data_IF_417130545772
#
_entry.id   IF_417130545772
#
_cell.length_a   1.000
_cell.length_b   1.000
_cell.length_c   1.000
_cell.angle_alpha   90.00
_cell.angle_beta   90.00
_cell.angle_gamma   90.00
#
_symmetry.space_group_name_H-M   'P 1'
#
loop_
_entity.id
_entity.type
_entity.pdbx_description
1 polymer ?
#
# COMPACT_ATOMS: atom_id res chain seq x y z
N UNK A 1 2.43 19.00 5.93
CA UNK A 1 2.48 17.93 5.17
C UNK A 1 1.54 16.93 6.16
N UNK A 2 0.02 17.12 5.98
CA UNK A 2 -0.93 16.52 6.70
C UNK A 2 -2.20 15.84 6.19
N UNK A 3 -1.77 14.80 5.48
CA UNK A 3 -2.88 13.82 5.09
C UNK A 3 -2.34 12.56 5.60
N UNK A 4 -3.17 11.93 5.87
CA UNK A 4 -3.30 10.65 6.98
C UNK A 4 -3.51 9.48 5.43
N UNK A 5 -2.75 9.27 4.21
CA UNK A 5 -2.37 7.79 4.15
C UNK A 5 -1.82 7.22 5.25
N UNK A 6 -2.24 5.70 5.71
CA UNK A 6 -1.86 5.01 6.37
C UNK A 6 -0.87 3.87 5.65
N UNK A 7 -0.96 4.02 4.72
CA UNK A 7 -0.84 3.15 4.00
C UNK A 7 0.49 3.62 3.02
N UNK A 8 1.28 2.86 3.25
CA UNK A 8 2.92 3.14 2.62
C UNK A 8 2.65 2.45 0.94
N UNK A 9 2.61 2.88 -0.15
CA UNK A 9 2.43 1.68 -1.64
C UNK A 9 4.03 1.23 -1.45
N UNK A 10 4.13 -0.33 -1.72
CA UNK A 10 4.87 -0.97 -2.04
C UNK A 10 5.46 -0.73 -3.06
N UNK A 11 4.72 -0.48 -4.45
CA UNK A 11 4.88 -0.23 -5.93
C UNK A 11 4.16 1.29 -6.22
N UNK A 12 5.26 2.43 -6.20
CA UNK A 12 4.89 3.80 -6.21
C UNK A 12 4.73 4.48 -7.50
N UNK A 13 5.51 3.53 -8.70
CA UNK A 13 5.64 3.45 -9.96
C UNK A 13 4.36 3.03 -10.75
N UNK A 14 3.45 2.28 -10.21
CA UNK A 14 2.50 1.92 -10.44
C UNK A 14 1.25 2.36 -10.25
N UNK A 15 0.63 3.37 -10.99
CA UNK A 15 -0.78 4.13 -11.11
C UNK A 15 -2.05 3.52 -11.38
N UNK A 16 -3.15 3.23 -10.21
CA UNK A 16 -4.25 3.08 -10.25
C UNK A 16 -5.07 4.25 -9.98
N UNK A 17 -5.85 4.77 -11.18
CA UNK A 17 -6.44 6.05 -10.89
C UNK A 17 -5.72 7.26 -10.51
N UNK A 18 -4.56 7.58 -10.83
CA UNK A 18 -3.69 8.40 -10.90
C UNK A 18 -2.64 8.21 -9.62
N UNK A 19 -3.26 7.09 -8.23
CA UNK A 19 -2.90 7.00 -7.24
C UNK A 19 -1.83 6.27 -7.39
N UNK A 20 -0.70 5.63 -6.32
CA UNK A 20 0.37 4.87 -6.32
C UNK A 20 -0.31 3.06 -5.90
N UNK A 21 -0.54 2.33 -6.60
CA UNK A 21 -0.95 1.06 -6.37
C UNK A 21 -0.80 -0.01 -4.80
N UNK A 22 -1.37 -0.50 -4.10
CA UNK A 22 -0.86 -1.03 -3.10
C UNK A 22 -0.47 -2.63 -2.99
N UNK A 23 0.78 -3.47 -3.40
CA UNK A 23 1.18 -4.23 -3.46
C UNK A 23 1.09 -5.17 -1.97
N UNK A 24 1.66 -6.85 -2.21
CA UNK A 24 1.73 -7.55 -0.97
C UNK A 24 2.72 -6.96 0.03
N UNK A 25 3.82 -5.75 -0.40
CA UNK A 25 4.63 -5.40 0.10
C UNK A 25 4.25 -4.24 1.02
N UNK A 26 2.97 -3.60 0.57
CA UNK A 26 2.63 -2.32 1.13
C UNK A 26 2.72 -2.57 3.09
N UNK A 27 2.62 -1.28 3.51
CA UNK A 27 2.30 -1.47 5.12
C UNK A 27 1.39 -0.69 5.39
N UNK A 28 0.55 -0.31 6.44
CA UNK A 28 -0.13 0.70 7.08
C UNK A 28 0.75 0.98 8.30
N UNK A 29 1.22 2.38 8.67
CA UNK A 29 1.68 3.12 9.49
C UNK A 29 0.27 3.91 10.57
N UNK A 30 0.19 3.74 11.32
CA UNK A 30 -1.25 3.64 12.39
C UNK A 30 -0.83 5.28 12.97
N UNK A 31 -1.76 5.80 13.82
CA UNK A 31 -1.46 6.89 14.29
C UNK A 31 -0.40 6.46 16.10
N UNK A 32 -0.86 4.87 16.19
CA UNK A 32 -0.32 4.84 17.88
C UNK A 32 0.72 4.01 17.50
N UNK A 33 1.97 4.29 16.07
CA UNK A 33 3.24 2.85 16.36
C UNK A 33 2.48 1.54 15.49
N UNK A 34 1.75 1.35 15.35
CA UNK A 34 1.35 0.24 14.66
C UNK A 34 1.64 0.45 13.45
N UNK A 35 1.90 -1.19 13.20
CA UNK A 35 2.30 -2.23 11.70
C UNK A 35 1.37 -2.58 11.25
N UNK A 36 0.52 -2.65 9.96
CA UNK A 36 -0.28 -3.26 9.40
C UNK A 36 0.46 -3.97 8.08
N UNK A 37 0.77 -5.42 8.31
CA UNK A 37 1.09 -6.13 6.41
C UNK A 37 0.42 -6.86 5.97
N UNK A 38 0.11 -6.70 4.72
CA UNK A 38 -0.30 -7.90 4.08
C UNK A 38 0.05 -9.28 4.14
N UNK A 39 -0.67 -10.39 4.60
CA UNK A 39 -0.29 -11.79 4.99
C UNK A 39 -0.45 -12.28 3.20
N UNK A 40 -1.92 -12.01 2.86
CA UNK A 40 -1.84 -12.62 1.30
C UNK A 40 -2.82 -11.49 0.83
N UNK A 41 -2.15 -11.11 -0.56
CA UNK A 41 -3.27 -10.31 -1.36
C UNK A 41 -4.10 -10.39 -1.95
N UNK A 42 -5.48 -9.31 -1.46
CA UNK A 42 -6.97 -9.58 -2.06
C UNK A 42 -6.95 -9.90 -3.24
N UNK A 43 -6.38 -9.11 -4.47
CA UNK A 43 -5.73 -9.73 -6.23
C UNK A 43 -4.65 -10.50 -6.21
N UNK A 44 -4.83 -11.37 -6.98
CA UNK A 44 -3.64 -12.29 -7.41
C UNK A 44 -3.67 -12.46 -9.56
N UNK A 45 -4.58 -11.20 -9.89
CA UNK A 45 -5.00 -11.47 -11.41
C UNK A 45 -3.82 -10.16 -11.89
N UNK A 46 -3.34 -9.63 -10.99
CA UNK A 46 -2.00 -8.22 -10.91
C UNK A 46 -0.98 -8.26 -10.32
N UNK A 47 0.17 -8.51 -10.89
CA UNK A 47 1.85 -8.60 -10.38
C UNK A 47 1.99 -7.52 -10.62
N UNK A 48 2.62 -6.78 -9.48
CA UNK A 48 3.25 -5.49 -9.89
C UNK A 48 4.70 -5.67 -9.18
N UNK A 49 5.45 -5.05 -10.68
CA UNK A 49 6.80 -5.06 -10.20
C UNK A 49 7.89 -4.73 -9.17
#
# INVERSE_FOLDING_TARGET
MSRLNPWVPGAPNVLLGNMPTLDNTSMNMCMWAGVITFVTPGEFTVMVP
#
